data_IF_206731100686
#
_entry.id   IF_206731100686
#
_cell.length_a   1.000
_cell.length_b   1.000
_cell.length_c   1.000
_cell.angle_alpha   90.00
_cell.angle_beta   90.00
_cell.angle_gamma   90.00
#
_symmetry.space_group_name_H-M   'P 1'
#
loop_
_entity.id
_entity.type
_entity.pdbx_description
1 polymer ?
#
# COMPACT_ATOMS: atom_id res chain seq x y z
N UNK A 1 12.52 -11.80 -5.02
CA UNK A 1 12.02 -10.24 -5.47
C UNK A 1 12.99 -9.70 -4.37
N UNK A 2 13.64 -8.69 -4.70
CA UNK A 2 14.59 -7.41 -4.16
C UNK A 2 13.74 -6.46 -3.03
N UNK A 3 13.98 -5.95 -1.86
CA UNK A 3 13.82 -5.01 -1.53
C UNK A 3 13.43 -3.72 -2.38
N UNK A 4 12.89 -2.98 -2.16
CA UNK A 4 11.94 -1.92 -2.71
C UNK A 4 12.88 -0.60 -1.92
N UNK A 5 12.91 0.62 -2.49
CA UNK A 5 13.44 1.20 -1.86
C UNK A 5 12.71 2.76 -2.52
N UNK A 6 12.23 3.09 -1.11
CA UNK A 6 11.12 4.94 -1.60
C UNK A 6 12.60 5.55 -2.55
N UNK A 7 11.69 5.79 -3.61
CA UNK A 7 12.27 6.83 -4.79
C UNK A 7 10.95 8.14 -4.35
N UNK A 8 11.85 9.22 -3.37
CA UNK A 8 11.21 10.55 -3.59
C UNK A 8 10.84 11.32 -4.52
N UNK A 9 11.40 11.16 -5.64
CA UNK A 9 11.08 12.11 -6.71
C UNK A 9 10.02 11.93 -7.67
N UNK A 10 9.61 10.06 -7.57
CA UNK A 10 8.67 9.26 -8.32
C UNK A 10 7.44 9.25 -7.64
N UNK A 11 7.85 9.02 -6.59
CA UNK A 11 6.66 8.59 -5.51
C UNK A 11 6.44 9.46 -4.38
N UNK A 12 6.96 10.56 -4.10
CA UNK A 12 6.37 11.43 -3.23
C UNK A 12 5.12 12.03 -3.70
N UNK A 13 3.84 12.23 -3.32
CA UNK A 13 2.60 13.17 -3.46
C UNK A 13 2.65 14.57 -3.07
N UNK A 14 4.09 14.78 -2.46
CA UNK A 14 4.18 16.22 -2.09
C UNK A 14 3.28 16.71 -0.87
N UNK A 15 2.81 15.16 -0.15
CA UNK A 15 1.55 15.74 1.08
C UNK A 15 2.73 14.82 1.96
N UNK A 16 3.41 15.45 3.30
CA UNK A 16 4.32 14.78 3.66
C UNK A 16 3.70 13.69 4.86
N UNK A 17 2.02 13.85 5.17
CA UNK A 17 1.32 12.37 5.77
C UNK A 17 1.12 11.21 4.94
N UNK A 18 0.68 11.92 3.74
CA UNK A 18 0.80 10.69 2.92
C UNK A 18 2.13 10.03 2.36
N UNK A 19 3.41 10.63 2.26
CA UNK A 19 4.49 10.24 1.81
C UNK A 19 5.17 8.96 3.16
N UNK A 20 4.85 9.60 3.90
CA UNK A 20 4.97 8.91 5.42
C UNK A 20 4.23 7.63 5.68
N UNK A 21 3.15 7.76 5.22
CA UNK A 21 2.23 6.14 5.19
C UNK A 21 2.73 5.40 4.29
N UNK A 22 2.91 5.83 3.11
CA UNK A 22 3.74 5.15 2.08
C UNK A 22 5.07 4.55 2.43
N UNK A 23 5.66 5.19 3.22
CA UNK A 23 7.29 4.38 3.29
C UNK A 23 6.98 3.47 4.28
N UNK A 24 5.74 3.85 5.24
CA UNK A 24 5.68 2.36 6.52
C UNK A 24 5.07 1.82 5.64
N UNK A 25 4.20 1.79 4.93
CA UNK A 25 3.52 1.02 4.40
C UNK A 25 4.31 0.03 3.36
N UNK A 26 5.36 0.59 2.59
CA UNK A 26 6.41 -0.06 1.80
C UNK A 26 7.58 -0.96 2.86
N UNK A 27 7.87 -0.64 4.32
CA UNK A 27 8.93 -0.86 5.04
C UNK A 27 8.09 -2.27 5.45
N UNK A 28 6.65 -2.44 5.62
CA UNK A 28 6.11 -3.63 5.90
C UNK A 28 5.90 -4.59 4.98
N UNK A 29 6.10 -4.24 3.54
CA UNK A 29 6.10 -5.35 2.20
C UNK A 29 7.52 -5.72 2.65
N UNK A 30 8.37 -4.91 2.24
CA UNK A 30 9.72 -5.08 2.64
C UNK A 30 10.19 -6.42 3.57
N UNK A 31 9.58 -6.13 5.00
CA UNK A 31 9.62 -6.91 5.95
C UNK A 31 8.91 -8.72 5.25
N UNK A 32 8.21 -8.38 4.64
CA UNK A 32 7.86 -9.57 4.01
C UNK A 32 8.59 -10.68 3.13
N UNK A 33 9.07 -9.39 2.30
CA UNK A 33 10.04 -9.98 1.44
C UNK A 33 11.15 -11.03 2.18
N UNK A 34 11.91 -10.10 3.16
CA UNK A 34 13.33 -10.60 4.47
C UNK A 34 12.21 -11.67 4.81
N UNK A 35 11.19 -12.05 5.40
CA UNK A 35 10.65 -12.68 6.38
C UNK A 35 10.42 -14.07 5.36
N UNK A 36 10.49 -13.99 3.69
CA UNK A 36 10.08 -15.25 2.83
C UNK A 36 11.67 -15.63 2.83
N UNK A 37 12.83 -14.69 2.43
CA UNK A 37 13.99 -14.76 1.93
C UNK A 37 14.70 -15.73 3.27
N UNK A 38 14.40 -15.20 4.04
CA UNK A 38 14.90 -15.94 5.58
C UNK A 38 14.23 -17.02 5.84
N UNK A 39 13.82 -18.01 5.00
CA UNK A 39 12.63 -18.96 5.68
C UNK A 39 12.00 -19.23 6.56
N UNK A 40 11.45 -17.96 7.45
CA UNK A 40 10.76 -17.73 8.65
C UNK A 40 9.97 -18.27 8.83
N UNK A 41 8.96 -18.77 10.17
CA UNK A 41 8.01 -19.38 10.04
C UNK A 41 6.96 -18.76 9.35
N UNK A 42 5.96 -19.32 9.22
CA UNK A 42 4.55 -18.37 8.29
C UNK A 42 4.00 -17.94 9.20
N UNK A 43 3.76 -18.03 10.41
CA UNK A 43 3.18 -16.98 11.75
C UNK A 43 3.84 -15.53 11.55
N UNK A 44 5.20 -15.77 11.11
CA UNK A 44 5.55 -14.41 11.00
C UNK A 44 5.20 -12.79 9.73
N UNK A 45 4.85 -13.84 9.02
CA UNK A 45 4.33 -13.67 8.01
C UNK A 45 2.71 -12.89 7.61
N UNK A 46 1.86 -13.76 8.66
CA UNK A 46 0.61 -13.55 8.95
C UNK A 46 0.44 -12.75 9.52
N UNK A 47 1.35 -12.63 10.65
CA UNK A 47 1.53 -11.37 11.67
C UNK A 47 1.86 -9.51 10.90
N UNK A 48 3.29 -10.22 9.99
CA UNK A 48 2.95 -8.38 9.17
C UNK A 48 2.01 -8.26 8.37
N UNK A 49 1.25 -9.43 7.70
CA UNK A 49 0.25 -9.20 6.67
C UNK A 49 -1.10 -8.55 7.78
N UNK A 50 -1.43 -9.00 8.70
CA UNK A 50 -2.41 -8.36 9.80
C UNK A 50 -1.66 -6.94 9.76
N UNK A 51 -0.68 -6.54 10.25
CA UNK A 51 0.10 -5.26 10.84
C UNK A 51 -0.31 -4.26 9.28
N UNK A 52 0.31 -4.62 8.36
CA UNK A 52 -0.01 -3.93 7.29
C UNK A 52 -1.31 -4.16 6.46
N UNK A 53 -2.37 -4.98 6.43
CA UNK A 53 -4.06 -4.70 6.40
C UNK A 53 -3.86 -3.32 7.13
N UNK A 54 -4.02 -3.43 8.30
CA UNK A 54 -4.37 -2.25 9.23
C UNK A 54 -3.53 -0.44 8.87
N UNK A 55 -2.42 -1.13 8.72
CA UNK A 55 -1.70 0.25 8.28
C UNK A 55 -2.29 0.85 6.93
N UNK A 56 -2.80 -0.03 5.85
CA UNK A 56 -3.05 0.53 4.54
C UNK A 56 -4.84 0.79 4.78
N UNK A 57 -5.42 0.05 5.71
CA UNK A 57 -6.95 0.29 6.00
C UNK A 57 -6.75 2.23 6.78
N UNK A 58 -5.79 2.53 7.43
CA UNK A 58 -5.85 3.66 8.32
C UNK A 58 -4.97 5.00 6.89
N UNK A 59 -3.90 4.42 6.02
CA UNK A 59 -3.95 5.18 4.65
C UNK A 59 -4.86 5.66 4.48
N UNK A 60 -5.74 4.65 3.59
CA UNK A 60 -7.10 5.13 2.58
C UNK A 60 -7.98 5.60 3.41
N UNK A 61 -8.54 5.72 4.59
CA UNK A 61 -9.24 6.59 5.11
C UNK A 61 -8.52 7.64 5.31
N UNK A 62 -7.24 7.83 5.83
CA UNK A 62 -6.68 9.28 5.46
C UNK A 62 -6.87 10.00 4.76
N UNK A 63 -6.32 9.57 3.44
CA UNK A 63 -5.97 9.30 2.00
C UNK A 63 -7.40 10.31 1.93
N UNK A 64 -8.59 9.15 1.98
CA UNK A 64 -10.17 9.91 1.23
C UNK A 64 -10.71 11.32 1.82
N UNK A 65 -9.94 11.35 3.56
CA UNK A 65 -10.37 12.90 4.33
C UNK A 65 -9.31 14.16 3.21
N UNK A 66 -8.30 14.00 2.92
CA UNK A 66 -7.59 14.42 2.33
C UNK A 66 -7.88 15.18 1.26
N UNK A 67 -8.26 13.78 0.28
CA UNK A 67 -8.79 13.69 -1.12
C UNK A 67 -9.68 14.83 -1.18
N UNK A 68 -10.73 14.20 -0.15
CA UNK A 68 -11.87 15.43 -0.34
C UNK A 68 -11.90 16.29 0.38
N UNK A 69 -11.13 17.09 0.70
CA UNK A 69 -11.03 18.52 1.50
C UNK A 69 -10.30 19.23 0.36
N UNK A 70 -9.41 18.99 -0.73
CA UNK A 70 -9.05 19.52 -2.34
C UNK A 70 -9.78 19.02 -3.11
N UNK A 71 -10.70 18.45 -3.29
CA UNK A 71 -11.74 18.51 -4.41
C UNK A 71 -11.26 17.61 -5.40
N UNK A 72 -10.79 16.67 -4.84
CA UNK A 72 -10.01 15.75 -6.36
C UNK A 72 -10.96 15.36 -7.12
N UNK A 73 -11.08 15.32 -8.81
CA UNK A 73 -11.54 14.76 -9.67
C UNK A 73 -11.56 13.32 -9.69
N UNK A 74 -12.43 12.87 -9.63
CA UNK A 74 -12.84 11.24 -10.03
C UNK A 74 -12.21 10.40 -8.26
N UNK A 75 -12.95 10.87 -7.22
CA UNK A 75 -12.43 10.27 -6.33
C UNK A 75 -13.15 8.81 -5.59
N UNK A 76 -14.40 8.60 -5.94
CA UNK A 76 -15.07 7.86 -6.51
C UNK A 76 -14.51 6.79 -6.92
N UNK A 77 -13.71 6.98 -7.97
CA UNK A 77 -12.65 5.80 -8.85
C UNK A 77 -11.45 5.50 -8.40
N UNK A 78 -11.06 6.29 -7.43
CA UNK A 78 -9.98 6.21 -6.28
C UNK A 78 -10.18 4.84 -5.58
N UNK A 79 -11.08 5.45 -4.46
CA UNK A 79 -11.77 4.87 -3.17
C UNK A 79 -12.58 3.34 -3.66
N UNK A 80 -12.95 3.14 -4.77
CA UNK A 80 -13.18 2.10 -5.85
C UNK A 80 -12.22 0.68 -5.94
N UNK A 81 -11.10 1.63 -6.63
CA UNK A 81 -9.34 0.69 -6.10
C UNK A 81 -8.98 0.20 -5.17
N UNK A 82 -9.22 1.35 -3.54
CA UNK A 82 -8.90 1.12 -2.43
C UNK A 82 -9.68 -0.06 -1.89
N UNK A 83 -10.78 -0.33 -2.18
CA UNK A 83 -11.87 -1.41 -2.24
C UNK A 83 -11.68 -2.70 -2.39
N UNK A 84 -11.51 -2.63 -4.01
CA UNK A 84 -10.60 -3.78 -4.89
C UNK A 84 -9.59 -4.44 -3.79
N UNK A 85 -8.73 -3.63 -3.70
CA UNK A 85 -7.54 -3.66 -2.70
C UNK A 85 -7.80 -4.82 -1.40
N UNK A 86 -8.53 -3.57 -0.89
CA UNK A 86 -8.98 -4.03 0.49
C UNK A 86 -9.53 -5.41 0.56
N UNK A 87 -10.72 -5.84 -0.43
CA UNK A 87 -11.22 -7.01 -0.61
C UNK A 87 -10.02 -8.23 -1.03
N UNK A 88 -9.00 -8.23 -1.63
CA UNK A 88 -8.05 -8.82 -1.93
C UNK A 88 -7.10 -9.29 -0.71
N UNK A 89 -6.93 -8.33 0.03
CA UNK A 89 -6.20 -8.54 1.18
C UNK A 89 -6.70 -9.20 2.03
N UNK A 90 -7.90 -8.99 2.28
CA UNK A 90 -9.18 -10.09 3.53
C UNK A 90 -9.40 -11.05 2.76
N UNK A 91 -8.59 -11.45 1.71
CA UNK A 91 -8.82 -12.90 0.92
C UNK A 91 -7.93 -13.28 1.24
N UNK A 92 -6.28 -13.14 1.45
CA UNK A 92 -5.28 -13.46 1.83
C UNK A 92 -5.00 -13.50 3.38
N UNK A 93 -6.02 -12.95 3.85
CA UNK A 93 -5.60 -13.16 5.13
C UNK A 93 -6.71 -14.45 5.74
N UNK A 94 -7.24 -14.65 5.35
CA UNK A 94 -9.18 -15.84 5.13
C UNK A 94 -8.41 -17.04 4.90
N UNK A 95 -7.32 -16.82 3.85
CA UNK A 95 -7.26 -18.46 3.20
C UNK A 95 -5.48 -18.92 3.94
N UNK A 96 -6.06 -19.75 5.33
CA UNK A 96 -5.42 -20.24 5.90
C UNK A 96 -4.70 -21.70 5.38
N UNK A 97 -4.90 -22.21 3.85
CA UNK A 97 -4.89 -22.90 3.17
C UNK A 97 -4.50 -22.96 1.84
N UNK A 98 -4.20 -22.07 0.97
CA UNK A 98 -4.10 -22.25 -0.45
C UNK A 98 -2.74 -20.80 -0.50
N UNK A 99 -2.64 -19.32 -0.67
CA UNK A 99 -2.04 -19.15 -1.16
C UNK A 99 -0.81 -18.95 -1.05
N UNK A 100 0.09 -18.87 -1.77
CA UNK A 100 1.49 -19.17 -1.83
C UNK A 100 2.13 -17.48 -1.05
N UNK A 101 3.05 -17.81 -0.05
CA UNK A 101 3.14 -16.51 0.35
C UNK A 101 4.16 -15.35 -0.47
N UNK A 102 4.42 -16.15 -2.29
CA UNK A 102 4.92 -15.44 -3.04
C UNK A 102 4.00 -14.22 -3.79
N UNK A 103 2.63 -15.59 -4.14
CA UNK A 103 1.78 -14.86 -4.54
C UNK A 103 1.42 -13.59 -3.70
N UNK A 104 0.92 -13.64 -2.47
CA UNK A 104 0.74 -12.95 -1.81
C UNK A 104 1.44 -11.56 -1.75
N UNK A 105 2.74 -11.58 -1.39
CA UNK A 105 3.76 -10.56 -1.78
C UNK A 105 4.09 -9.87 -3.55
N UNK A 106 4.01 -10.87 -4.38
CA UNK A 106 3.98 -10.33 -5.82
C UNK A 106 3.06 -8.95 -5.49
N UNK A 107 1.40 -9.63 -5.37
CA UNK A 107 0.66 -8.66 -5.60
C UNK A 107 0.27 -7.46 -4.63
N UNK A 108 0.80 -7.62 -3.54
CA UNK A 108 0.95 -6.29 -2.56
C UNK A 108 2.05 -5.58 -3.42
N UNK A 109 3.10 -5.63 -3.49
CA UNK A 109 4.53 -5.09 -4.43
C UNK A 109 3.69 -4.39 -5.34
N UNK A 110 2.72 -5.29 -6.69
CA UNK A 110 2.67 -4.92 -8.03
C UNK A 110 1.80 -3.98 -7.07
N UNK A 111 0.64 -3.99 -6.60
CA UNK A 111 -0.73 -2.91 -6.96
C UNK A 111 -0.18 -1.94 -6.37
N UNK A 112 0.33 -1.95 -4.89
CA UNK A 112 1.38 -0.78 -3.96
C UNK A 112 2.42 0.28 -4.49
N UNK A 113 3.13 -0.60 -5.91
CA UNK A 113 3.72 0.67 -6.37
C UNK A 113 2.90 1.23 -7.25
N UNK A 114 2.38 0.46 -8.58
CA UNK A 114 1.68 0.71 -9.63
C UNK A 114 0.38 1.76 -8.52
N UNK A 115 0.13 1.71 -7.55
CA UNK A 115 -0.81 2.58 -6.85
C UNK A 115 -0.50 4.15 -6.68
N UNK A 116 0.41 3.87 -5.73
CA UNK A 116 1.40 4.90 -5.48
C UNK A 116 1.91 5.76 -6.88
N UNK A 117 2.53 5.31 -7.65
CA UNK A 117 3.00 6.13 -8.99
C UNK A 117 1.62 6.73 -10.27
N UNK A 118 0.85 6.14 -10.13
CA UNK A 118 -0.33 5.95 -11.60
C UNK A 118 -1.55 6.51 -10.60
N UNK A 119 -2.04 6.02 -9.37
CA UNK A 119 -3.17 6.96 -9.23
C UNK A 119 -2.86 8.60 -8.31
N UNK A 120 -2.07 7.99 -7.42
CA UNK A 120 -1.41 8.56 -5.84
C UNK A 120 -0.87 10.19 -6.21
N UNK A 121 0.26 9.76 -7.20
CA UNK A 121 0.72 11.06 -7.84
C UNK A 121 0.07 12.33 -8.80
N UNK A 122 -1.20 11.37 -8.83
CA UNK A 122 -2.06 12.48 -10.10
C UNK A 122 -2.48 13.75 -8.95
N UNK A 123 -3.25 13.78 -7.61
CA UNK A 123 -3.40 14.43 -6.79
C UNK A 123 -2.04 15.51 -6.35
N UNK A 124 -0.84 15.03 -6.45
CA UNK A 124 0.44 15.60 -6.11
C UNK A 124 0.63 17.16 -6.59
N UNK A 125 -0.03 17.80 -7.39
CA UNK A 125 -0.35 19.00 -8.08
C UNK A 125 -0.96 19.87 -6.91
N UNK A 126 -1.98 19.17 -6.43
CA UNK A 126 -2.56 19.75 -5.27
C UNK A 126 -2.15 20.63 -4.38
N UNK A 127 -1.37 19.95 -4.00
CA UNK A 127 -0.32 20.20 -2.69
C UNK A 127 1.04 20.87 -2.78
N UNK A 128 1.42 20.93 -4.19
CA UNK A 128 2.64 22.01 -4.92
C UNK A 128 1.63 23.51 -4.89
N UNK A 129 2.25 24.49 -3.75
CA UNK A 129 1.87 25.84 -3.63
C UNK A 129 2.62 26.43 -5.51
N UNK A 130 1.90 27.13 -6.01
CA UNK A 130 2.55 27.81 -7.37
C UNK A 130 3.16 28.82 -7.08
#
# INVERSE_FOLDING_TARGET
MEKIIWNEESWSVGHSLMDDQHQQILALINKMIEIRQGKRPKSDLLTALSLLSQQITHHFGAEGVVLLSVKMPNLEEHIKSHEQFSSKLREFLLDCNGLSSEQTIDFLVSWWTDHILHEDTKYKHLFIDP
#
